data_IF_106664330647
#
_entry.id   IF_106664330647
#
_cell.length_a   1.000
_cell.length_b   1.000
_cell.length_c   1.000
_cell.angle_alpha   90.00
_cell.angle_beta   90.00
_cell.angle_gamma   90.00
#
_symmetry.space_group_name_H-M   'P 1'
#
loop_
_entity.id
_entity.type
_entity.pdbx_description
1 polymer ?
#
# COMPACT_ATOMS: atom_id res chain seq x y z
N UNK A 1 -9.73 -15.12 21.87
CA UNK A 1 -9.28 -14.70 20.85
C UNK A 1 -10.08 -15.23 19.55
N UNK A 2 -10.73 -14.01 18.79
CA UNK A 2 -11.14 -14.67 17.50
C UNK A 2 -10.61 -15.68 16.77
N UNK A 3 -11.22 -16.67 16.35
CA UNK A 3 -10.51 -17.67 16.00
C UNK A 3 -10.30 -17.81 13.93
N UNK A 4 -9.63 -17.31 14.30
CA UNK A 4 -9.89 -16.71 12.29
C UNK A 4 -9.99 -17.91 11.66
N UNK A 5 -9.81 -19.36 12.32
CA UNK A 5 -9.83 -20.51 11.70
C UNK A 5 -11.10 -20.35 11.14
N UNK A 6 -12.17 -20.00 11.98
CA UNK A 6 -13.62 -20.20 11.37
C UNK A 6 -14.35 -19.18 10.47
N UNK A 7 -13.14 -18.36 9.93
CA UNK A 7 -13.78 -17.43 9.01
C UNK A 7 -13.76 -17.94 7.55
N UNK A 8 -14.77 -18.03 6.96
CA UNK A 8 -15.11 -18.65 6.04
C UNK A 8 -14.63 -17.77 4.54
N UNK A 9 -15.48 -16.53 4.76
CA UNK A 9 -15.02 -15.40 3.71
C UNK A 9 -14.84 -14.23 4.03
N UNK A 10 -13.82 -13.22 3.85
CA UNK A 10 -13.66 -12.14 3.81
C UNK A 10 -14.06 -11.39 4.45
N UNK A 11 -15.31 -11.28 4.23
CA UNK A 11 -16.21 -10.68 5.19
C UNK A 11 -16.37 -10.96 6.38
N UNK A 12 -16.24 -12.23 7.13
CA UNK A 12 -16.24 -12.84 8.19
C UNK A 12 -15.38 -11.70 8.92
N UNK A 13 -13.99 -12.22 8.32
CA UNK A 13 -12.82 -11.24 9.02
C UNK A 13 -12.80 -9.85 8.89
N UNK A 14 -13.37 -9.41 7.79
CA UNK A 14 -14.11 -8.03 7.93
C UNK A 14 -14.83 -7.38 9.47
N UNK A 15 -15.85 -8.35 9.43
CA UNK A 15 -16.57 -8.24 10.72
C UNK A 15 -15.99 -8.77 12.22
N UNK A 16 -14.84 -9.68 12.24
CA UNK A 16 -14.47 -9.84 13.18
C UNK A 16 -13.39 -8.83 13.64
N UNK A 17 -12.42 -8.44 12.60
CA UNK A 17 -11.51 -6.90 12.76
C UNK A 17 -12.25 -5.68 13.22
N UNK A 18 -13.73 -5.59 12.80
CA UNK A 18 -14.33 -4.54 13.55
C UNK A 18 -14.75 -4.56 14.65
N UNK A 19 -14.79 -5.61 15.36
CA UNK A 19 -14.92 -6.16 17.04
C UNK A 19 -13.76 -6.01 17.46
N UNK A 20 -12.45 -6.08 16.97
CA UNK A 20 -11.41 -5.82 18.01
C UNK A 20 -10.57 -4.53 17.87
N UNK A 21 -10.44 -4.20 16.60
CA UNK A 21 -9.66 -2.63 16.35
C UNK A 21 -10.86 -1.71 16.95
N UNK A 22 -9.90 -0.57 17.24
CA UNK A 22 -10.57 0.47 17.91
C UNK A 22 -10.86 1.29 16.51
N UNK A 23 -12.44 1.94 16.56
CA UNK A 23 -13.47 2.26 15.68
C UNK A 23 -13.18 3.39 14.93
N UNK A 24 -11.67 4.05 15.22
CA UNK A 24 -10.95 5.07 14.75
C UNK A 24 -10.16 4.35 13.76
N UNK A 25 -9.13 3.44 13.77
CA UNK A 25 -8.36 2.66 13.05
C UNK A 25 -9.52 2.09 12.25
N UNK A 26 -10.33 1.74 12.34
CA UNK A 26 -11.08 0.43 11.35
C UNK A 26 -11.68 1.19 10.26
N UNK A 27 -12.50 2.34 11.02
CA UNK A 27 -12.92 3.39 9.96
C UNK A 27 -11.93 4.36 9.19
N UNK A 28 -11.03 4.26 9.26
CA UNK A 28 -9.55 4.73 8.43
C UNK A 28 -8.75 3.58 7.36
N UNK A 29 -9.33 2.71 7.58
CA UNK A 29 -8.83 1.16 6.95
C UNK A 29 -10.51 1.34 5.58
N UNK A 30 -11.11 1.51 6.02
CA UNK A 30 -12.54 1.10 5.56
C UNK A 30 -13.22 2.02 4.89
N UNK A 31 -12.83 3.52 5.46
CA UNK A 31 -13.76 4.56 4.75
C UNK A 31 -13.16 4.84 3.66
N UNK A 32 -14.45 5.35 2.87
CA UNK A 32 -13.72 6.20 1.21
C UNK A 32 -13.67 7.36 1.26
N UNK A 33 -13.60 8.09 0.46
CA UNK A 33 -13.70 9.46 -0.24
C UNK A 33 -15.02 9.64 -0.20
N UNK A 34 -15.36 11.01 0.10
CA UNK A 34 -17.13 11.40 0.27
C UNK A 34 -18.21 10.72 0.74
N UNK A 35 -18.95 10.38 0.14
CA UNK A 35 -20.34 9.83 0.18
C UNK A 35 -19.81 8.06 0.00
N UNK A 36 -17.94 7.32 -0.28
CA UNK A 36 -18.12 6.40 -0.45
C UNK A 36 -18.75 5.65 -2.18
N UNK A 37 -18.92 6.73 -2.82
CA UNK A 37 -19.91 5.56 -3.65
C UNK A 37 -18.92 5.30 -4.95
N UNK A 38 -18.11 5.65 -5.31
CA UNK A 38 -16.78 4.93 -5.97
C UNK A 38 -16.44 3.27 -4.92
N UNK A 39 -15.74 3.18 -4.11
CA UNK A 39 -15.90 1.72 -3.32
C UNK A 39 -16.79 1.27 -3.31
N UNK A 40 -18.09 1.62 -2.74
CA UNK A 40 -19.59 0.87 -3.40
C UNK A 40 -19.44 -0.09 -4.65
N UNK A 41 -19.45 1.06 -5.55
CA UNK A 41 -19.24 0.51 -6.90
C UNK A 41 -18.38 -0.40 -7.04
N UNK A 42 -17.12 -0.03 -6.93
CA UNK A 42 -16.19 -1.35 -6.70
C UNK A 42 -16.17 -2.98 -6.63
N UNK A 43 -16.74 -2.83 -5.84
CA UNK A 43 -17.30 -4.13 -5.44
C UNK A 43 -19.04 -4.43 -5.84
N UNK A 44 -19.57 -3.69 -6.08
CA UNK A 44 -21.26 -3.95 -7.33
C UNK A 44 -20.57 -4.45 -7.99
N UNK A 45 -19.65 -3.95 -8.75
CA UNK A 45 -19.18 -4.17 -10.59
C UNK A 45 -18.83 -5.32 -11.11
N UNK A 46 -18.42 -6.28 -10.05
CA UNK A 46 -17.96 -7.62 -10.12
C UNK A 46 -19.37 -8.32 -9.71
N UNK A 47 -20.34 -7.76 -9.76
CA UNK A 47 -21.70 -8.70 -9.88
C UNK A 47 -22.05 -8.58 -11.19
N UNK A 48 -21.61 -7.46 -12.29
CA UNK A 48 -21.85 -7.40 -13.54
C UNK A 48 -21.25 -8.35 -14.44
N UNK A 49 -20.07 -9.11 -14.23
CA UNK A 49 -19.43 -10.30 -14.67
C UNK A 49 -20.31 -11.18 -14.55
N UNK A 50 -20.59 -12.43 -15.22
CA UNK A 50 -20.41 -13.71 -14.81
C UNK A 50 -19.79 -14.63 -15.45
N UNK A 51 -19.55 -15.59 -14.76
CA UNK A 51 -18.93 -16.67 -15.41
C UNK A 51 -19.59 -17.46 -16.08
N UNK A 52 -18.86 -17.96 -17.56
CA UNK A 52 -20.00 -19.16 -18.41
C UNK A 52 -19.10 -20.27 -17.71
N UNK A 53 -20.02 -20.97 -16.91
CA UNK A 53 -19.31 -22.79 -16.53
C UNK A 53 -19.38 -23.36 -18.41
N UNK A 54 -17.63 -23.62 -18.73
CA UNK A 54 -17.62 -24.77 -19.50
C UNK A 54 -17.70 -26.38 -18.37
N UNK A 55 -18.35 -26.88 -19.10
CA UNK A 55 -18.30 -28.79 -18.78
C UNK A 55 -18.12 -29.27 -19.46
N UNK A 56 -17.69 -30.54 -19.36
CA UNK A 56 -17.04 -31.80 -20.18
C UNK A 56 -15.30 -31.55 -20.59
N UNK A 57 -14.68 -30.66 -20.40
CA UNK A 57 -13.67 -30.00 -20.40
C UNK A 57 -12.34 -30.83 -20.85
N UNK A 58 -12.09 -31.81 -19.84
CA UNK A 58 -11.69 -32.90 -19.68
C UNK A 58 -10.47 -32.16 -18.94
N UNK A 59 -11.33 -31.24 -18.37
CA UNK A 59 -9.69 -30.07 -16.97
C UNK A 59 -9.56 -31.62 -16.05
N UNK A 60 -8.19 -31.47 -15.70
CA UNK A 60 -7.67 -32.65 -14.40
C UNK A 60 -7.57 -31.46 -13.81
N UNK A 61 -7.77 -31.81 -12.05
CA UNK A 61 -7.93 -30.79 -10.91
C UNK A 61 -6.39 -30.59 -10.79
N UNK A 62 -5.20 -31.14 -11.34
CA UNK A 62 -3.88 -31.17 -11.58
C UNK A 62 -3.54 -29.73 -12.27
N UNK A 63 -4.51 -29.86 -13.65
CA UNK A 63 -3.62 -28.59 -14.64
C UNK A 63 -4.81 -27.78 -13.98
N UNK A 64 -5.28 -27.41 -12.90
CA UNK A 64 -5.62 -25.92 -12.44
C UNK A 64 -4.81 -25.01 -12.01
N UNK A 65 -3.96 -25.32 -12.20
CA UNK A 65 -2.74 -24.68 -11.73
C UNK A 65 -3.10 -22.64 -11.41
N UNK A 66 -2.88 -22.20 -10.34
CA UNK A 66 -3.14 -20.77 -9.94
C UNK A 66 -1.73 -19.91 -9.50
N UNK A 67 -0.65 -20.80 -10.35
CA UNK A 67 0.84 -20.41 -10.63
C UNK A 67 0.38 -18.71 -11.46
N UNK A 68 1.63 -18.19 -11.22
CA UNK A 68 1.30 -16.46 -12.08
C UNK A 68 2.65 -16.09 -12.00
N UNK A 69 2.62 -15.47 -13.18
CA UNK A 69 4.09 -14.87 -13.49
C UNK A 69 3.93 -13.64 -13.69
N UNK A 70 4.40 -12.35 -12.17
CA UNK A 70 4.07 -11.09 -12.25
C UNK A 70 4.80 -10.15 -11.61
N UNK A 71 5.60 -9.10 -12.27
CA UNK A 71 6.13 -8.22 -11.48
C UNK A 71 7.99 -8.28 -11.57
N UNK A 72 8.38 -9.58 -12.80
CA UNK A 72 9.66 -10.26 -13.06
C UNK A 72 9.61 -11.63 -11.96
N UNK A 73 8.91 -12.34 -10.99
CA UNK A 73 8.86 -13.31 -10.95
C UNK A 73 7.82 -14.13 -10.75
N UNK A 74 8.09 -15.46 -10.53
CA UNK A 74 7.03 -16.14 -10.27
C UNK A 74 6.25 -16.55 -8.90
N UNK A 75 4.84 -16.78 -8.61
CA UNK A 75 4.17 -16.49 -7.74
C UNK A 75 2.73 -17.93 -7.45
N UNK A 76 2.37 -18.56 -6.29
CA UNK A 76 1.83 -19.59 -6.18
C UNK A 76 0.76 -19.37 -6.57
N UNK A 77 0.05 -18.08 -6.35
CA UNK A 77 -1.41 -17.46 -6.47
C UNK A 77 -1.63 -16.30 -7.51
N UNK A 78 -1.73 -15.51 -8.28
CA UNK A 78 -2.43 -14.30 -8.82
C UNK A 78 -2.74 -13.43 -8.63
N UNK A 79 -2.17 -13.65 -7.15
CA UNK A 79 -2.76 -12.23 -6.18
C UNK A 79 -1.23 -11.73 -5.47
N UNK A 80 -1.34 -10.39 -5.13
CA UNK A 80 -0.50 -9.86 -4.33
C UNK A 80 -1.15 -9.08 -2.92
N UNK A 81 -0.41 -8.95 -2.07
CA UNK A 81 -0.73 -7.98 -0.89
C UNK A 81 0.04 -6.04 -1.54
N UNK A 82 -1.60 -5.85 -1.45
CA UNK A 82 -1.30 -4.41 -1.69
C UNK A 82 -0.75 -3.55 -1.06
N UNK A 83 -0.58 -2.59 -1.16
CA UNK A 83 0.40 -0.90 -0.26
C UNK A 83 -0.82 -0.21 0.65
N UNK A 84 -0.68 -1.13 2.15
CA UNK A 84 -1.32 -0.70 3.10
C UNK A 84 -0.64 0.01 3.69
N UNK A 85 -0.82 1.89 4.46
CA UNK A 85 -0.25 2.56 4.83
C UNK A 85 -0.36 1.95 6.58
N UNK A 86 0.76 2.38 7.80
CA UNK A 86 0.12 2.29 9.03
C UNK A 86 -0.25 1.18 9.58
N UNK A 87 0.41 -0.28 9.43
CA UNK A 87 -0.67 -1.83 9.22
C UNK A 87 -0.18 -1.83 10.88
N UNK A 88 0.84 -1.12 10.96
CA UNK A 88 1.12 -1.32 12.44
C UNK A 88 -0.43 -0.75 13.33
N UNK A 89 -0.78 0.09 12.70
CA UNK A 89 -2.09 0.48 13.66
C UNK A 89 -3.35 -0.64 14.10
N UNK A 90 -3.71 -1.76 13.10
CA UNK A 90 -4.37 -2.78 13.33
C UNK A 90 -3.50 -3.41 14.05
N UNK A 91 -2.46 -4.45 13.90
CA UNK A 91 -2.14 -5.64 14.82
C UNK A 91 -0.33 -4.98 14.75
N UNK A 92 0.29 -5.02 16.28
CA UNK A 92 1.91 -4.95 16.84
C UNK A 92 2.60 -5.51 15.09
N UNK A 93 3.51 -4.71 14.95
CA UNK A 93 4.33 -4.98 13.38
C UNK A 93 3.62 -5.70 12.63
N UNK A 94 2.36 -4.97 11.91
CA UNK A 94 1.57 -5.61 10.77
C UNK A 94 1.56 -6.08 9.93
N UNK A 95 2.91 -5.27 9.08
CA UNK A 95 3.55 -5.08 7.98
C UNK A 95 4.41 -6.37 7.81
N UNK A 96 5.03 -6.66 9.01
CA UNK A 96 5.77 -8.07 9.23
C UNK A 96 4.75 -8.96 9.30
N UNK A 97 4.04 -8.91 9.79
CA UNK A 97 2.72 -10.03 10.21
C UNK A 97 2.49 -10.66 8.94
N UNK A 98 1.85 -9.41 7.86
CA UNK A 98 1.39 -9.38 6.30
C UNK A 98 2.30 -10.26 5.52
N UNK A 99 3.85 -9.73 5.46
CA UNK A 99 4.75 -10.35 5.04
C UNK A 99 5.40 -11.93 5.07
N UNK A 100 5.30 -12.08 6.51
CA UNK A 100 5.07 -13.69 6.87
C UNK A 100 4.59 -14.73 6.06
N UNK A 101 3.12 -14.32 6.17
CA UNK A 101 1.60 -14.72 5.37
C UNK A 101 1.74 -14.74 3.98
N UNK A 102 2.57 -13.52 3.60
CA UNK A 102 2.72 -13.37 2.13
C UNK A 102 3.42 -14.85 1.69
N UNK A 103 4.96 -14.76 2.59
CA UNK A 103 5.67 -15.85 2.23
C UNK A 103 5.55 -17.55 2.46
N UNK A 104 4.41 -17.33 3.29
CA UNK A 104 3.90 -18.76 3.70
C UNK A 104 2.77 -18.84 2.58
N UNK A 105 2.24 -17.97 1.70
CA UNK A 105 1.10 -18.12 0.71
C UNK A 105 1.92 -18.21 -0.79
N UNK A 106 2.97 -17.84 -0.79
CA UNK A 106 4.14 -17.95 -1.85
C UNK A 106 3.68 -16.80 -2.92
N UNK A 107 3.36 -15.70 -1.96
CA UNK A 107 2.55 -14.41 -3.14
C UNK A 107 3.81 -13.02 -2.59
N UNK A 108 4.05 -12.41 -3.66
CA UNK A 108 4.56 -10.73 -3.31
C UNK A 108 3.72 -9.77 -2.33
N UNK A 109 4.59 -9.08 -1.75
CA UNK A 109 4.05 -7.60 -0.78
C UNK A 109 4.64 -6.41 -1.32
N UNK A 110 3.98 -5.46 -1.83
CA UNK A 110 4.08 -4.39 -2.02
C UNK A 110 4.22 -3.23 -0.50
N UNK A 111 5.42 -3.03 0.08
CA UNK A 111 5.13 -1.94 1.10
C UNK A 111 4.65 -0.89 0.77
N UNK A 112 4.21 -0.06 1.64
CA UNK A 112 3.86 1.12 1.53
C UNK A 112 4.82 2.20 1.96
N UNK A 113 5.13 3.33 1.58
CA UNK A 113 6.02 4.37 1.42
C UNK A 113 5.40 5.47 3.08
N UNK A 114 4.12 5.21 3.78
CA UNK A 114 3.55 5.25 5.18
C UNK A 114 3.46 4.28 5.93
N UNK A 115 4.58 3.42 5.61
CA UNK A 115 4.42 2.01 6.50
C UNK A 115 5.01 2.62 8.15
N UNK A 116 4.61 1.23 8.89
CA UNK A 116 5.08 1.82 10.35
C UNK A 116 6.75 0.96 11.23
N UNK A 117 6.74 -0.13 10.18
CA UNK A 117 7.97 -0.93 10.46
C UNK A 117 8.87 -0.40 8.90
N UNK A 118 10.37 0.22 9.20
CA UNK A 118 10.88 -0.01 8.15
C UNK A 118 10.93 -0.68 6.74
N UNK A 119 11.88 -0.07 6.11
CA UNK A 119 11.87 -1.22 4.64
C UNK A 119 12.80 -2.43 5.33
N UNK A 120 13.76 -1.85 5.57
CA UNK A 120 14.78 -2.79 6.03
C UNK A 120 14.48 -3.99 7.20
N UNK A 121 14.17 -3.71 7.93
CA UNK A 121 13.15 -4.88 8.93
C UNK A 121 12.07 -5.36 8.47
N UNK A 122 11.72 -4.37 7.76
CA UNK A 122 10.83 -5.46 6.98
C UNK A 122 11.39 -6.85 5.52
N UNK A 123 12.51 -6.23 5.11
CA UNK A 123 13.36 -7.07 4.09
C UNK A 123 13.77 -7.98 4.69
N UNK A 124 14.47 -7.63 6.49
CA UNK A 124 15.37 -8.80 6.96
C UNK A 124 14.07 -9.70 7.64
N UNK A 125 12.91 -9.48 7.79
CA UNK A 125 12.42 -10.38 8.22
C UNK A 125 11.45 -11.26 7.10
N UNK A 126 11.69 -11.49 5.96
CA UNK A 126 10.66 -12.13 5.04
C UNK A 126 11.94 -12.80 3.34
N UNK A 127 11.64 -13.61 3.25
CA UNK A 127 12.40 -14.19 2.30
C UNK A 127 11.70 -14.08 0.89
N UNK A 128 10.34 -13.95 0.93
CA UNK A 128 9.45 -13.94 -0.37
C UNK A 128 9.50 -12.54 -1.07
N UNK A 129 9.02 -12.07 -2.32
CA UNK A 129 9.13 -11.17 -3.07
C UNK A 129 8.59 -10.00 -2.60
N UNK A 130 9.67 -8.75 -2.29
CA UNK A 130 9.40 -7.69 -1.67
C UNK A 130 9.06 -6.62 -2.49
N UNK A 131 8.23 -5.65 -3.26
CA UNK A 131 8.06 -4.62 -3.69
C UNK A 131 7.92 -3.21 -3.04
N UNK A 132 8.00 -2.57 -3.52
CA UNK A 132 7.97 -0.56 -2.78
C UNK A 132 7.08 -0.12 -3.28
N UNK A 133 6.01 1.02 -2.91
CA UNK A 133 5.27 1.55 -3.03
C UNK A 133 5.97 2.78 -2.63
N UNK A 134 6.20 3.84 -3.63
CA UNK A 134 6.39 5.63 -3.72
C UNK A 134 5.47 6.32 -4.15
N UNK A 135 5.58 7.34 -2.83
CA UNK A 135 4.76 8.69 -3.29
C UNK A 135 6.09 9.73 -3.96
N UNK A 136 6.09 10.24 -4.68
CA UNK A 136 6.92 11.12 -5.30
C UNK A 136 6.57 12.64 -4.15
N UNK A 137 7.77 12.53 -3.49
CA UNK A 137 7.89 13.81 -2.75
C UNK A 137 8.02 15.08 -4.09
N UNK A 138 8.11 16.27 -3.49
CA UNK A 138 8.50 17.76 -3.47
C UNK A 138 9.83 17.63 -3.59
N UNK A 139 10.53 17.14 -2.16
CA UNK A 139 12.09 16.89 -1.97
C UNK A 139 12.38 15.72 -2.83
N UNK A 140 13.25 16.07 -3.91
CA UNK A 140 14.07 14.94 -4.62
C UNK A 140 15.09 14.00 -4.40
N UNK A 141 15.87 14.92 -2.96
CA UNK A 141 16.84 13.93 -2.49
C UNK A 141 16.31 12.87 -1.16
N UNK A 142 14.78 13.50 -0.65
CA UNK A 142 14.31 12.23 -0.09
C UNK A 142 13.93 11.19 -0.83
N UNK A 143 13.41 11.28 -1.93
CA UNK A 143 13.09 10.38 -2.82
C UNK A 143 14.31 9.05 -3.26
N UNK A 144 15.21 9.98 -3.83
CA UNK A 144 16.45 9.26 -4.09
C UNK A 144 17.23 8.62 -3.30
N UNK A 145 17.09 9.20 -1.41
CA UNK A 145 17.53 8.28 -0.51
C UNK A 145 16.81 7.23 -0.15
N UNK A 146 14.79 7.54 -0.43
CA UNK A 146 14.31 6.24 -0.14
C UNK A 146 14.76 5.05 -1.62
N UNK A 147 14.62 5.88 -2.70
CA UNK A 147 15.40 4.97 -3.56
C UNK A 147 16.49 3.96 -3.60
N UNK A 148 17.65 4.49 -3.04
CA UNK A 148 18.47 4.02 -2.38
C UNK A 148 18.95 3.31 -1.59
N UNK A 149 17.74 3.55 -0.54
CA UNK A 149 17.59 2.34 0.81
C UNK A 149 16.74 1.07 -0.16
N UNK A 150 15.39 0.86 -0.86
CA UNK A 150 14.86 0.26 -1.56
C UNK A 150 16.16 -0.75 -2.35
N UNK A 151 17.18 -0.62 -3.15
CA UNK A 151 18.66 -1.09 -3.71
C UNK A 151 19.21 -1.72 -2.40
N UNK A 152 19.42 -1.32 -1.48
CA UNK A 152 19.93 -1.76 -0.26
C UNK A 152 19.53 -3.01 0.21
N UNK A 153 18.29 -2.55 0.28
CA UNK A 153 17.32 -3.82 0.54
C UNK A 153 16.43 -5.02 -0.52
N UNK A 154 17.69 -4.98 -1.76
CA UNK A 154 17.08 -5.84 -2.69
C UNK A 154 15.60 -5.93 -3.14
N UNK A 155 15.12 -4.43 -3.23
CA UNK A 155 13.96 -4.17 -3.56
C UNK A 155 13.90 -4.22 -5.06
N UNK A 156 13.35 -4.51 -6.44
CA UNK A 156 14.06 -4.40 -7.60
C UNK A 156 12.49 -3.78 -8.42
N UNK A 157 11.68 -4.22 -7.87
CA UNK A 157 10.24 -3.11 -8.26
C UNK A 157 9.70 -2.30 -7.36
N UNK A 158 9.40 -0.87 -7.73
CA UNK A 158 8.65 -0.09 -7.48
C UNK A 158 6.97 0.76 -8.07
N UNK A 159 6.55 0.36 -7.01
CA UNK A 159 5.07 0.86 -7.31
C UNK A 159 4.88 2.26 -7.22
N UNK A 160 4.90 3.41 -8.42
CA UNK A 160 4.65 4.85 -8.14
C UNK A 160 3.01 5.07 -7.86
N UNK A 161 2.93 5.94 -7.06
CA UNK A 161 1.16 6.02 -6.66
C UNK A 161 0.85 7.53 -7.24
N UNK A 162 0.42 8.07 -8.05
CA UNK A 162 0.07 8.89 -9.00
C UNK A 162 -1.48 9.85 -8.60
N UNK A 163 -2.04 9.00 -7.80
CA UNK A 163 -3.80 9.37 -8.11
C UNK A 163 -3.70 10.50 -6.51
N UNK A 164 -2.73 10.55 -5.62
CA UNK A 164 -2.91 11.12 -4.30
C UNK A 164 -2.11 12.65 -4.35
N UNK A 165 -2.72 13.55 -5.23
CA UNK A 165 -1.84 14.36 -5.61
C UNK A 165 -2.24 15.31 -4.21
N UNK A 166 -3.37 15.24 -4.11
CA UNK A 166 -4.50 16.18 -2.81
C UNK A 166 -4.84 14.56 -1.56
N UNK A 167 -4.98 15.36 -0.65
CA UNK A 167 -5.24 14.58 0.35
C UNK A 167 -6.96 14.40 0.34
N UNK A 168 -7.64 13.57 0.15
CA UNK A 168 -8.88 13.04 0.09
C UNK A 168 -9.84 13.36 1.46
N UNK A 169 -11.08 13.82 0.74
CA UNK A 169 -12.31 14.02 1.82
C UNK A 169 -12.81 12.76 2.41
N UNK A 170 -12.29 12.48 3.62
CA UNK A 170 -12.75 11.21 4.27
C UNK A 170 -13.49 11.46 5.36
N UNK A 171 -14.82 11.67 4.86
CA UNK A 171 -15.82 11.56 6.02
C UNK A 171 -16.03 11.46 7.44
N UNK A 172 -15.34 10.23 7.54
CA UNK A 172 -15.06 9.18 8.65
C UNK A 172 -13.87 9.16 9.81
N UNK A 173 -12.78 9.83 8.26
CA UNK A 173 -11.77 10.16 9.51
C UNK A 173 -12.11 11.47 10.08
N UNK A 174 -12.90 12.59 8.88
CA UNK A 174 -12.81 14.05 10.01
C UNK A 174 -13.94 13.77 10.95
N UNK A 175 -14.63 12.93 11.14
CA UNK A 175 -16.15 12.62 11.93
C UNK A 175 -15.35 12.17 13.81
N UNK A 176 -14.11 11.29 13.12
CA UNK A 176 -13.30 10.49 14.32
C UNK A 176 -12.23 11.38 14.59
N UNK A 177 -12.25 12.53 14.12
CA UNK A 177 -10.72 13.31 14.80
C UNK A 177 -9.18 12.97 14.16
N UNK A 178 -9.29 12.08 13.09
CA UNK A 178 -8.05 11.76 11.88
C UNK A 178 -7.86 12.36 10.79
N UNK A 179 -7.97 14.00 11.61
CA UNK A 179 -7.52 14.57 9.97
C UNK A 179 -6.24 14.93 10.68
N UNK A 180 -5.08 15.95 9.65
CA UNK A 180 -4.50 16.49 10.13
C UNK A 180 -4.89 17.97 10.67
N UNK A 181 -5.33 18.26 11.60
CA UNK A 181 -5.90 19.23 12.56
C UNK A 181 -5.47 20.25 11.76
N UNK A 182 -6.70 21.40 10.74
CA UNK A 182 -5.65 22.33 10.07
C UNK A 182 -5.30 23.23 11.32
N UNK A 183 -4.01 23.78 10.78
CA UNK A 183 -2.93 24.56 12.19
C UNK A 183 -3.92 25.93 12.26
N UNK A 184 -4.16 25.35 13.82
CA UNK A 184 -5.07 26.23 14.08
C UNK A 184 -4.48 27.94 13.38
N UNK A 185 -5.44 28.45 12.57
CA UNK A 185 -5.40 30.43 11.88
C UNK A 185 -5.67 30.90 13.23
N UNK A 186 -4.70 31.39 14.13
CA UNK A 186 -4.49 32.33 15.06
C UNK A 186 -4.31 31.70 16.88
N UNK A 187 -2.74 32.12 17.05
CA UNK A 187 -2.62 31.89 18.40
C UNK A 187 -3.48 33.38 19.07
N UNK A 188 -4.50 32.31 19.29
CA UNK A 188 -5.28 32.77 20.38
C UNK A 188 -5.62 31.65 21.55
N UNK A 189 -5.18 30.88 21.72
CA UNK A 189 -5.43 30.04 22.75
C UNK A 189 -3.94 29.55 23.17
N UNK A 190 -3.73 30.18 24.44
CA UNK A 190 -2.31 30.16 25.27
C UNK A 190 -2.07 28.57 25.99
N UNK A 191 -2.91 27.71 25.81
CA UNK A 191 -2.84 26.43 26.17
C UNK A 191 -1.88 24.90 25.14
N UNK A 192 -1.25 25.34 24.04
CA UNK A 192 -0.75 24.76 23.45
C UNK A 192 1.11 25.02 23.15
N UNK A 193 1.39 25.16 24.40
CA UNK A 193 3.01 25.42 24.41
C UNK A 193 3.64 23.80 24.68
N UNK A 194 3.02 22.67 24.61
CA UNK A 194 3.91 21.63 24.86
C UNK A 194 3.50 20.48 24.29
N UNK A 195 3.38 20.39 22.65
CA UNK A 195 3.29 19.03 21.66
C UNK A 195 4.10 18.92 20.91
N UNK A 196 5.39 18.60 21.30
CA UNK A 196 6.54 17.96 20.29
C UNK A 196 6.09 16.70 19.39
N UNK A 197 4.71 17.02 18.50
CA UNK A 197 4.40 16.59 17.90
C UNK A 197 4.42 17.54 16.24
N UNK A 198 5.73 17.15 15.33
CA UNK A 198 6.06 18.12 14.03
C UNK A 198 6.57 17.26 13.64
N UNK A 199 6.59 16.39 13.11
CA UNK A 199 7.00 15.79 11.77
C UNK A 199 6.40 15.67 10.57
N UNK A 200 5.13 15.37 10.46
CA UNK A 200 4.24 15.08 9.58
C UNK A 200 3.36 16.47 9.24
N UNK A 201 3.37 16.87 9.63
CA UNK A 201 2.40 18.27 8.99
C UNK A 201 3.15 19.29 8.32
N UNK A 202 4.37 19.59 7.49
CA UNK A 202 4.98 19.96 7.18
C UNK A 202 5.37 19.49 5.44
N UNK A 203 4.91 19.06 4.94
CA UNK A 203 5.18 18.73 3.35
C UNK A 203 3.83 18.70 2.71
N UNK A 204 3.80 20.13 2.18
CA UNK A 204 2.50 20.39 1.18
C UNK A 204 2.81 19.52 -0.24
N UNK A 205 2.30 18.53 -0.35
CA UNK A 205 2.22 17.68 -1.72
C UNK A 205 1.46 18.58 -3.03
N UNK A 206 2.32 19.59 -3.65
CA UNK A 206 1.48 19.82 -4.63
C UNK A 206 2.12 19.37 -6.11
N UNK A 207 1.06 18.42 -6.60
CA UNK A 207 1.17 17.72 -7.60
C UNK A 207 -0.18 18.34 -8.60
N UNK A 208 0.20 19.34 -9.91
CA UNK A 208 -1.11 19.58 -10.56
C UNK A 208 -0.92 18.79 -12.15
N UNK A 209 -2.21 17.74 -11.84
CA UNK A 209 -2.35 17.06 -13.00
C UNK A 209 -2.71 15.29 -13.07
N UNK A 210 -3.99 14.62 -13.10
CA UNK A 210 -3.86 13.64 -12.88
C UNK A 210 -3.03 12.57 -13.92
N UNK A 211 -2.70 11.68 -12.87
CA UNK A 211 -2.12 10.29 -13.69
C UNK A 211 -2.51 9.05 -12.93
N UNK A 212 -2.55 7.58 -13.34
CA UNK A 212 -2.62 6.49 -13.25
C UNK A 212 -1.46 5.93 -12.96
N UNK A 213 -2.03 4.94 -11.76
CA UNK A 213 -0.83 4.74 -11.12
C UNK A 213 0.22 3.79 -12.01
N UNK A 214 1.30 3.71 -12.37
CA UNK A 214 2.36 3.10 -12.69
C UNK A 214 3.43 2.17 -11.83
N UNK A 215 3.74 0.91 -12.60
CA UNK A 215 4.81 0.06 -11.81
C UNK A 215 5.55 0.57 -12.25
N UNK A 216 7.07 0.51 -12.04
CA UNK A 216 8.63 0.96 -12.56
C UNK A 216 9.70 -0.06 -12.25
N UNK A 217 10.17 -0.50 -12.35
CA UNK A 217 11.38 -1.77 -12.06
C UNK A 217 12.47 -0.96 -12.26
N UNK A 218 13.15 -0.96 -11.14
CA UNK A 218 14.22 -0.39 -10.66
C UNK A 218 15.55 -1.35 -11.29
N UNK A 219 15.62 -1.37 -12.80
CA UNK A 219 16.80 -1.89 -13.61
C UNK A 219 18.20 -1.25 -13.41
N UNK A 220 19.16 -2.16 -12.80
CA UNK A 220 20.89 -1.41 -12.64
C UNK A 220 20.96 -1.82 -14.05
N UNK A 221 20.67 -0.66 -15.07
CA UNK A 221 21.97 -0.11 -15.73
C UNK A 221 22.69 0.73 -15.14
N UNK A 222 24.33 -0.09 -15.83
CA UNK A 222 25.40 0.53 -15.64
C UNK A 222 25.06 1.54 -16.11
N UNK A 223 25.34 3.07 -15.99
CA UNK A 223 25.82 4.38 -16.29
C UNK A 223 27.07 4.03 -17.01
N UNK A 224 27.33 3.33 -17.83
CA UNK A 224 28.41 3.24 -18.82
C UNK A 224 28.58 4.83 -19.44
N UNK A 225 30.21 5.62 -19.03
CA UNK A 225 29.86 6.83 -19.30
C UNK A 225 30.19 6.79 -21.46
N UNK A 226 29.92 7.67 -21.96
CA UNK A 226 31.01 7.51 -22.75
C UNK A 226 30.80 9.31 -23.32
N UNK A 227 32.11 10.12 -23.54
CA UNK A 227 31.62 11.55 -23.67
C UNK A 227 31.70 11.41 -24.99
N UNK A 228 30.64 12.70 -25.29
CA UNK A 228 30.14 12.99 -26.90
C UNK A 228 31.54 13.35 -27.18
N UNK A 229 31.80 12.79 -28.24
CA UNK A 229 33.19 13.47 -29.44
C UNK A 229 31.59 14.83 -30.52
N UNK A 230 32.63 15.52 -30.62
CA UNK A 230 32.25 16.77 -31.61
C UNK A 230 32.47 16.63 -32.74
N UNK A 231 31.81 16.56 -33.70
CA UNK A 231 31.51 16.37 -34.80
C UNK A 231 30.21 17.13 -35.41
N UNK A 232 29.80 17.89 -36.23
CA UNK A 232 30.51 18.91 -36.98
C UNK A 232 29.81 20.26 -37.42
#
# INVERSE_FOLDING_TARGET
>A
MANVGKAWSIDDLRKMARKRVPRYFFDYLEGGANSETTMRANENDFARWRLRQKVLTGVQSSAAGLNATYLGAEHRLPILLGPVGFAGMYWPRGEIAAGRAADEAGIGQCLSTFSICSLEEVAAARSGPLYFQLYMFRDRDLTEDILARCRQANVDVVVLTVDTCHIPIRERDARNGFVPRRACRRGACGRCSNARAGALARYPMGCRRSATCCAIRISAHRCSSSPRRSAG
#
